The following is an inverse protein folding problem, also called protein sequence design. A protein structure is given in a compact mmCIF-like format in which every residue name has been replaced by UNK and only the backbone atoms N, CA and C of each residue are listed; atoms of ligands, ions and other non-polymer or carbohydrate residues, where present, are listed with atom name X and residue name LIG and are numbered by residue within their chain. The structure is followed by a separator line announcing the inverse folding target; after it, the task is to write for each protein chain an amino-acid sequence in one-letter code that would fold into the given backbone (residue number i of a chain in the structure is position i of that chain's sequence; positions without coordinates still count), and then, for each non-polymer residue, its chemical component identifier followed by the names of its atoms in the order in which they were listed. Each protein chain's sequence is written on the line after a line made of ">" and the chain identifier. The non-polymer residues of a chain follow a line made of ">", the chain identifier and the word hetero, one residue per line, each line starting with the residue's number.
data_IF_095349518269
#
_entry.id   IF_095349518269
#
_cell.length_a   1.000
_cell.length_b   1.000
_cell.length_c   1.000
_cell.angle_alpha   90.00
_cell.angle_beta   90.00
_cell.angle_gamma   90.00
#
_symmetry.space_group_name_H-M   'P 1'
#
loop_
_entity.id
_entity.type
_entity.pdbx_description
1 polymer ?
#
# COMPACT_ATOMS: atom_id res chain seq x y z
N UNK A 1 1.86 -10.20 -6.35
CA UNK A 1 3.08 -9.49 -7.32
C UNK A 1 4.14 -9.08 -6.10
N UNK A 2 4.74 -9.12 -6.37
CA UNK A 2 6.35 -8.58 -5.48
C UNK A 2 7.66 -7.54 -5.94
N UNK A 3 8.26 -6.73 -5.49
CA UNK A 3 9.39 -5.62 -5.47
C UNK A 3 10.19 -6.16 -4.28
N UNK A 4 10.98 -5.50 -4.61
CA UNK A 4 12.23 -5.53 -3.95
C UNK A 4 13.42 -4.63 -4.09
N UNK A 5 14.33 -3.95 -3.22
CA UNK A 5 15.53 -2.72 -3.46
C UNK A 5 15.96 -2.37 -2.32
N UNK A 6 16.72 -1.31 -2.38
CA UNK A 6 17.30 -0.34 -1.59
C UNK A 6 16.66 0.68 -1.28
N UNK A 7 16.41 0.92 -0.35
CA UNK A 7 15.47 2.64 0.41
C UNK A 7 16.26 3.69 0.65
N UNK A 8 16.18 4.68 0.48
CA UNK A 8 17.33 5.83 0.68
C UNK A 8 18.02 6.21 2.03
N UNK A 9 17.44 5.10 2.75
CA UNK A 9 18.38 4.88 4.28
C UNK A 9 19.78 3.36 3.89
N UNK A 10 19.61 2.94 2.87
CA UNK A 10 20.18 2.00 2.89
C UNK A 10 19.64 0.23 3.17
N UNK A 11 18.57 0.62 3.69
CA UNK A 11 17.93 -0.74 4.24
C UNK A 11 17.14 -1.68 3.00
N UNK A 12 17.68 -2.60 2.64
CA UNK A 12 16.75 -3.56 1.94
C UNK A 12 15.09 -3.05 2.19
N UNK A 13 14.11 -3.16 1.66
CA UNK A 13 12.89 -3.34 1.19
C UNK A 13 12.20 -4.51 0.56
N UNK A 14 11.04 -4.89 0.72
CA UNK A 14 10.44 -5.59 0.16
C UNK A 14 8.56 -5.36 -0.19
N UNK A 15 8.14 -5.32 -1.11
CA UNK A 15 6.73 -5.49 -1.14
C UNK A 15 6.10 -6.38 -2.06
N UNK A 16 5.02 -6.58 -1.16
CA UNK A 16 4.31 -8.02 -1.39
C UNK A 16 2.75 -7.22 -1.63
N UNK A 17 1.96 -7.82 -2.69
CA UNK A 17 0.68 -7.61 -2.88
C UNK A 17 -0.23 -8.57 -2.76
N UNK A 18 -0.85 -8.92 -1.14
CA UNK A 18 -1.27 -9.74 -0.18
C UNK A 18 -3.07 -10.24 -1.26
N UNK A 19 -3.46 -8.90 -1.54
CA UNK A 19 -5.00 -8.94 -2.60
C UNK A 19 -4.72 -8.14 -3.66
N UNK A 20 -5.30 -8.59 -4.95
CA UNK A 20 -4.82 -7.98 -5.99
C UNK A 20 -5.10 -7.17 -5.97
N UNK A 21 -4.56 -5.73 -6.15
CA UNK A 21 -4.44 -3.90 -6.34
C UNK A 21 -5.54 -3.98 -7.88
N UNK A 22 -6.76 -3.33 -7.57
CA UNK A 22 -7.68 -3.00 -8.63
C UNK A 22 -7.38 -1.58 -9.15
N UNK A 23 -7.18 -1.58 -10.33
CA UNK A 23 -7.59 -0.09 -10.86
C UNK A 23 -8.19 -0.18 -12.00
N UNK A 24 -9.04 1.25 -12.10
CA UNK A 24 -10.13 1.36 -13.03
C UNK A 24 -10.04 2.30 -13.94
N UNK A 25 -10.55 2.05 -14.95
CA UNK A 25 -11.16 2.76 -16.20
C UNK A 25 -11.28 3.85 -15.82
N UNK A 26 -10.95 5.22 -15.70
CA UNK A 26 -11.66 6.61 -15.81
C UNK A 26 -11.62 7.21 -14.07
N UNK A 27 -10.80 6.21 -13.45
CA UNK A 27 -10.82 6.55 -12.15
C UNK A 27 -9.12 6.91 -11.70
N UNK A 28 -8.57 7.82 -11.38
CA UNK A 28 -7.35 7.62 -10.75
C UNK A 28 -6.88 7.02 -9.97
N UNK A 29 -7.34 6.37 -8.90
CA UNK A 29 -6.91 5.85 -7.88
C UNK A 29 -7.28 4.20 -7.72
N UNK A 30 -6.09 3.93 -7.32
CA UNK A 30 -6.49 2.42 -6.90
C UNK A 30 -7.37 1.98 -5.79
N UNK A 31 -8.32 1.24 -6.13
CA UNK A 31 -9.84 0.98 -6.05
C UNK A 31 -9.87 -0.06 -4.98
N UNK A 32 -9.30 -1.09 -5.18
CA UNK A 32 -9.23 -2.29 -3.95
C UNK A 32 -7.63 -2.61 -3.92
N UNK A 33 -7.81 -3.62 -3.23
CA UNK A 33 -6.46 -4.44 -2.64
C UNK A 33 -5.54 -3.84 -1.74
N UNK A 34 -4.89 -4.85 -0.97
CA UNK A 34 -3.55 -4.59 -0.24
C UNK A 34 -2.36 -5.03 -0.61
N UNK A 35 -1.34 -4.13 0.28
CA UNK A 35 0.00 -4.50 -0.29
C UNK A 35 0.24 -4.64 1.33
N UNK A 36 2.06 -5.10 1.14
CA UNK A 36 2.77 -4.92 2.56
C UNK A 36 3.97 -4.60 2.45
N UNK A 37 4.60 -3.61 3.13
CA UNK A 37 5.71 -3.18 2.49
C UNK A 37 7.00 -3.03 4.02
N UNK A 38 7.71 -4.30 4.21
CA UNK A 38 8.70 -3.80 4.81
C UNK A 38 10.07 -3.28 4.82
N UNK A 39 10.76 -2.87 5.72
CA UNK A 39 11.82 -2.66 5.18
C UNK A 39 13.20 -2.61 6.50
N UNK A 40 14.03 -2.95 6.61
CA UNK A 40 14.81 -3.34 7.90
C UNK A 40 13.45 -3.56 9.20
N UNK A 41 13.55 -3.58 10.31
CA UNK A 41 12.52 -3.51 11.45
C UNK A 41 11.23 -2.89 11.00
N UNK A 42 10.83 -2.11 9.69
CA UNK A 42 9.53 -1.58 9.76
C UNK A 42 9.45 -2.53 8.99
N UNK A 43 7.37 -2.22 9.19
CA UNK A 43 6.89 -2.88 8.30
C UNK A 43 5.32 -2.13 8.29
N UNK A 44 4.41 -1.89 7.06
CA UNK A 44 3.19 -1.16 6.92
C UNK A 44 2.18 -2.12 6.06
N UNK A 45 0.99 -2.33 6.51
CA UNK A 45 0.38 -2.42 5.13
C UNK A 45 -0.51 -1.43 4.96
N UNK A 46 -0.80 -1.44 3.40
CA UNK A 46 -1.74 -0.43 2.57
C UNK A 46 -2.88 -1.00 2.41
N UNK A 47 -4.25 -0.51 2.54
CA UNK A 47 -5.33 -0.75 2.09
C UNK A 47 -6.00 -0.22 1.10
N UNK A 48 -6.06 -0.26 0.03
CA UNK A 48 -7.09 0.76 -1.13
C UNK A 48 -8.54 0.54 -1.24
N UNK A 49 -9.15 -0.26 -0.09
CA UNK A 49 -10.83 -0.42 0.05
C UNK A 49 -11.23 -1.44 -0.54
N UNK A 50 -12.47 -1.44 -1.30
CA UNK A 50 -13.14 -2.60 -2.00
C UNK A 50 -13.58 -2.23 -2.98
N UNK A 51 -13.37 -1.30 -3.76
CA UNK A 51 -13.74 -0.57 -5.30
C UNK A 51 -14.43 0.93 -5.26
N UNK A 52 -14.45 1.16 -4.47
CA UNK A 52 -14.66 2.77 -4.68
C UNK A 52 -13.75 3.73 -5.03
N UNK A 53 -14.37 4.61 -6.42
CA UNK A 53 -13.21 5.91 -7.14
C UNK A 53 -12.94 6.75 -5.97
N UNK A 54 -12.41 6.39 -4.92
CA UNK A 54 -12.39 7.79 -3.80
C UNK A 54 -10.20 7.75 -3.63
N UNK A 55 -9.94 9.33 -3.16
CA UNK A 55 -8.61 9.19 -2.79
C UNK A 55 -8.01 8.94 -1.58
N UNK A 56 -8.91 7.76 -1.25
CA UNK A 56 -8.49 7.33 0.22
C UNK A 56 -8.23 6.17 0.51
N UNK A 57 -6.89 5.52 1.24
CA UNK A 57 -6.65 4.15 1.41
C UNK A 57 -5.62 4.91 3.15
N UNK A 58 -5.85 3.54 3.71
CA UNK A 58 -5.77 2.95 5.43
C UNK A 58 -4.32 2.40 5.53
N UNK A 59 -3.31 3.07 5.90
CA UNK A 59 -1.99 2.65 6.25
C UNK A 59 -2.26 1.86 7.66
N UNK A 60 -1.72 0.80 8.02
CA UNK A 60 -1.53 0.50 9.42
C UNK A 60 0.05 0.04 9.37
N UNK A 61 0.63 0.84 10.51
CA UNK A 61 1.49 0.46 11.02
C UNK A 61 1.53 -0.07 12.53
N UNK A 62 2.31 -1.12 13.04
CA UNK A 62 2.16 -1.18 14.54
C UNK A 62 0.86 -1.49 14.52
N UNK A 63 -0.10 -1.95 14.22
CA UNK A 63 -1.43 -2.11 14.44
C UNK A 63 -2.36 -0.70 14.60
N UNK A 64 -1.41 0.89 14.35
CA UNK A 64 -2.39 1.94 14.48
C UNK A 64 -2.77 1.98 12.73
N UNK A 65 -4.03 2.47 12.59
CA UNK A 65 -4.54 2.73 11.52
C UNK A 65 -4.54 4.37 11.00
N UNK A 66 -4.06 4.97 9.99
CA UNK A 66 -3.85 6.29 9.49
C UNK A 66 -4.65 6.73 8.10
N UNK A 67 -5.48 7.28 8.16
CA UNK A 67 -6.17 7.28 6.94
C UNK A 67 -5.58 8.31 6.01
N UNK A 68 -4.74 8.08 4.44
CA UNK A 68 -4.37 8.64 3.88
C UNK A 68 -4.90 9.53 2.96
N UNK A 69 -4.72 10.27 1.95
CA UNK A 69 -5.67 10.80 0.90
C UNK A 69 -4.76 10.78 -0.18
N UNK A 70 -4.55 10.10 -1.08
CA UNK A 70 -4.02 9.81 -2.43
C UNK A 70 -3.72 10.98 -3.59
N UNK A 71 -3.62 12.52 -2.75
CA UNK A 71 -3.62 13.18 -3.72
C UNK A 71 -2.46 14.08 -4.46
#
# INVERSE_FOLDING_TARGET
>A
GSASGVNVEGDDFDVVINTPLRVQVGCRWITAGTLTLTSGTFSMTVDYGSGACDATAVVTINGNDYTISML
#
